data_IF_530666671714
#
_entry.id   IF_530666671714
#
_cell.length_a   1.000
_cell.length_b   1.000
_cell.length_c   1.000
_cell.angle_alpha   90.00
_cell.angle_beta   90.00
_cell.angle_gamma   90.00
#
_symmetry.space_group_name_H-M   'P 1'
#
loop_
_entity.id
_entity.type
_entity.pdbx_description
1 polymer ?
#
# COMPACT_ATOMS: atom_id res chain seq x y z
N UNK A 1 18.72 11.69 27.77
CA UNK A 1 17.65 12.59 26.89
C UNK A 1 15.90 12.25 28.19
N UNK A 2 15.77 13.63 28.19
CA UNK A 2 14.24 13.68 28.49
C UNK A 2 13.37 13.42 27.40
N UNK A 3 12.54 11.86 27.97
CA UNK A 3 10.99 11.34 26.98
C UNK A 3 9.79 11.66 27.91
N UNK A 4 9.16 12.10 27.36
CA UNK A 4 7.62 11.42 28.12
C UNK A 4 6.88 10.42 27.64
N UNK A 5 6.31 9.90 28.56
CA UNK A 5 5.54 8.32 28.29
C UNK A 5 4.10 8.67 27.45
N UNK A 6 3.57 7.56 27.58
CA UNK A 6 2.31 7.57 26.73
C UNK A 6 1.28 8.27 27.57
N UNK A 7 1.60 8.09 28.85
CA UNK A 7 0.17 8.77 29.76
C UNK A 7 0.74 10.48 29.68
N UNK A 8 1.33 11.11 29.91
CA UNK A 8 1.37 12.19 29.43
C UNK A 8 1.19 13.09 27.96
N UNK A 9 0.87 11.67 26.89
CA UNK A 9 0.59 12.23 25.97
C UNK A 9 -0.98 11.99 25.52
N UNK A 10 -1.18 10.62 26.65
CA UNK A 10 -2.59 10.86 26.64
C UNK A 10 -3.69 11.35 27.38
N UNK A 11 -3.17 12.47 28.19
CA UNK A 11 -3.47 13.16 29.61
C UNK A 11 -3.45 15.08 28.48
N UNK A 12 -2.43 15.00 27.66
CA UNK A 12 -2.55 16.65 26.68
C UNK A 12 -3.57 16.22 25.23
N UNK A 13 -3.28 14.96 24.63
CA UNK A 13 -4.89 15.09 24.19
C UNK A 13 -6.08 14.90 24.56
N UNK A 14 -6.19 14.74 26.01
CA UNK A 14 -7.49 14.93 26.74
C UNK A 14 -7.84 16.01 27.24
N UNK A 15 -6.69 17.07 27.38
CA UNK A 15 -6.70 18.38 28.24
C UNK A 15 -7.70 19.23 27.86
N UNK A 16 -8.18 18.96 26.74
CA UNK A 16 -9.61 20.35 26.18
C UNK A 16 -8.46 20.61 24.75
N UNK A 17 -7.10 20.90 25.03
CA UNK A 17 -6.41 21.53 23.65
C UNK A 17 -7.03 21.03 22.13
N UNK A 18 -7.11 21.82 21.66
CA UNK A 18 -7.35 21.44 20.09
C UNK A 18 -5.45 21.15 19.11
N UNK A 19 -4.61 21.46 19.90
CA UNK A 19 -3.41 21.62 18.90
C UNK A 19 -2.34 21.08 20.44
N UNK A 20 -1.69 20.20 20.09
CA UNK A 20 -0.98 19.60 21.07
C UNK A 20 0.43 19.09 19.92
N UNK A 21 1.46 20.26 20.41
CA UNK A 21 2.92 20.27 20.32
C UNK A 21 3.85 19.52 20.98
N UNK A 22 4.15 18.43 20.20
CA UNK A 22 5.68 17.37 21.04
C UNK A 22 6.91 18.90 21.25
N UNK A 23 7.01 18.28 22.51
CA UNK A 23 8.38 18.95 22.90
C UNK A 23 9.49 17.92 23.36
N UNK A 24 8.88 16.65 22.74
CA UNK A 24 10.07 15.52 23.49
C UNK A 24 9.43 14.32 22.93
N UNK A 25 10.58 13.36 22.63
CA UNK A 25 9.93 12.29 22.21
C UNK A 25 9.19 11.37 22.96
N UNK A 26 8.18 10.67 22.65
CA UNK A 26 7.11 10.03 23.55
C UNK A 26 7.31 8.28 23.42
N UNK A 27 7.97 7.66 24.66
CA UNK A 27 8.28 6.45 24.59
C UNK A 27 7.27 5.28 25.99
N UNK A 28 6.61 4.55 25.02
CA UNK A 28 5.88 3.93 26.08
C UNK A 28 6.87 3.12 27.26
N UNK A 29 6.14 3.32 28.74
CA UNK A 29 6.92 2.67 29.76
C UNK A 29 6.35 1.04 30.21
N UNK A 30 7.14 0.31 30.29
CA UNK A 30 6.81 -0.94 30.96
C UNK A 30 5.27 -1.27 31.33
N UNK A 31 5.54 -0.33 32.92
CA UNK A 31 3.88 -0.06 33.77
C UNK A 31 2.90 0.05 33.20
N UNK A 32 3.08 0.62 31.90
CA UNK A 32 1.97 1.21 30.76
C UNK A 32 1.25 0.54 29.83
N UNK A 33 2.05 -0.64 29.31
CA UNK A 33 1.67 -1.59 28.55
C UNK A 33 -0.23 -1.79 28.45
N UNK A 34 -0.03 -2.73 29.81
CA UNK A 34 -1.85 -2.87 29.95
C UNK A 34 -2.33 -1.93 29.88
N UNK A 35 -2.46 -0.36 30.00
CA UNK A 35 -3.33 0.51 30.56
C UNK A 35 -3.49 1.42 28.69
N UNK A 36 -2.48 1.19 28.01
CA UNK A 36 -2.63 1.61 26.69
C UNK A 36 -2.42 0.10 25.65
N UNK A 37 -2.88 -1.37 25.92
CA UNK A 37 -3.32 -2.60 25.38
C UNK A 37 -3.74 -1.88 23.32
N UNK A 38 -5.12 -1.27 23.71
CA UNK A 38 -5.46 -0.41 22.50
C UNK A 38 -5.09 0.53 21.27
N UNK A 39 -3.98 1.16 22.55
CA UNK A 39 -2.76 2.57 22.20
C UNK A 39 -3.88 3.57 22.97
N UNK A 40 -3.05 4.79 22.77
CA UNK A 40 -4.14 6.26 22.90
C UNK A 40 -5.32 6.65 22.16
N UNK A 41 -6.37 6.62 22.58
CA UNK A 41 -8.00 6.83 22.36
C UNK A 41 -7.77 8.67 21.70
N UNK A 42 -7.89 8.08 20.19
CA UNK A 42 -7.91 9.36 19.59
C UNK A 42 -9.89 9.45 19.40
N UNK A 43 -10.27 10.33 19.98
CA UNK A 43 -12.25 10.28 20.48
C UNK A 43 -12.43 12.07 20.58
N UNK A 44 -11.69 12.64 20.32
CA UNK A 44 -12.15 14.10 20.34
C UNK A 44 -11.78 14.60 18.90
N UNK A 45 -13.18 15.30 18.46
CA UNK A 45 -12.96 15.76 17.16
C UNK A 45 -12.24 17.02 16.72
N UNK A 46 -11.59 17.40 15.65
CA UNK A 46 -11.00 18.55 15.58
C UNK A 46 -9.69 18.89 16.33
N UNK A 47 -8.60 17.68 16.41
CA UNK A 47 -7.38 17.18 17.08
C UNK A 47 -6.28 17.67 15.61
N UNK A 48 -5.25 18.18 16.19
CA UNK A 48 -4.22 18.27 15.55
C UNK A 48 -3.26 17.73 16.68
N UNK A 49 -2.37 16.75 16.33
CA UNK A 49 -1.06 16.27 17.07
C UNK A 49 0.04 16.42 16.14
N UNK A 50 0.99 17.97 16.70
CA UNK A 50 2.23 18.30 15.89
C UNK A 50 3.00 17.27 16.37
N UNK A 51 3.90 16.12 15.76
CA UNK A 51 5.14 16.13 16.60
C UNK A 51 6.66 16.85 16.32
N UNK A 52 6.96 17.79 16.11
CA UNK A 52 7.80 18.69 15.61
C UNK A 52 8.89 17.72 15.51
N UNK A 53 8.96 16.38 14.65
CA UNK A 53 9.98 15.98 14.39
C UNK A 53 9.80 14.74 15.32
N UNK A 54 9.43 14.77 16.57
CA UNK A 54 9.73 13.43 17.76
C UNK A 54 9.48 12.49 17.20
N UNK A 55 9.37 10.99 18.15
CA UNK A 55 9.12 9.68 17.94
C UNK A 55 7.97 9.64 18.91
N UNK A 56 7.02 9.20 18.76
CA UNK A 56 6.37 8.18 19.65
C UNK A 56 6.78 6.11 19.37
N UNK A 57 7.21 5.46 20.05
CA UNK A 57 7.28 4.55 20.08
C UNK A 57 7.27 3.67 21.38
N UNK A 58 6.06 2.73 20.71
CA UNK A 58 5.53 1.71 21.38
C UNK A 58 6.37 0.39 22.20
N UNK A 59 7.30 0.38 21.24
CA UNK A 59 8.80 -0.42 21.70
C UNK A 59 7.80 -2.05 21.61
N UNK A 60 7.16 -2.31 20.88
CA UNK A 60 6.64 -3.68 20.60
C UNK A 60 5.68 -4.61 21.42
N UNK A 61 5.20 -3.47 22.40
CA UNK A 61 4.63 -3.94 22.94
C UNK A 61 3.14 -3.30 23.12
N UNK A 62 2.44 -2.49 22.19
CA UNK A 62 1.16 -2.37 22.18
C UNK A 62 0.88 -1.11 20.76
N UNK A 63 -0.78 -1.13 20.25
CA UNK A 63 -1.37 0.09 19.48
C UNK A 63 -0.03 1.02 19.78
N UNK A 64 0.37 2.18 18.74
CA UNK A 64 -0.27 3.86 18.98
C UNK A 64 -1.18 4.46 19.30
N UNK A 65 -2.06 4.34 18.46
CA UNK A 65 -3.43 5.06 18.46
C UNK A 65 -4.52 4.60 17.74
N UNK A 66 -5.69 4.60 18.92
CA UNK A 66 -7.05 4.06 18.49
C UNK A 66 -7.78 5.03 17.91
N UNK A 67 -8.08 5.59 17.04
CA UNK A 67 -9.30 6.77 16.76
C UNK A 67 -10.90 6.17 16.05
N UNK A 68 -11.72 6.99 16.97
CA UNK A 68 -12.99 6.89 16.33
C UNK A 68 -13.21 8.37 15.87
N UNK A 69 -12.52 9.50 15.93
CA UNK A 69 -12.59 10.65 15.85
C UNK A 69 -12.88 11.28 14.33
N UNK A 70 -13.54 12.33 14.41
CA UNK A 70 -13.55 13.45 12.92
C UNK A 70 -12.73 14.27 12.75
N UNK A 71 -11.83 14.39 11.62
CA UNK A 71 -10.74 15.61 11.33
C UNK A 71 -10.04 15.72 12.72
N UNK A 72 -9.07 14.66 12.41
CA UNK A 72 -7.69 14.27 13.19
C UNK A 72 -6.90 14.49 11.88
N UNK A 73 -6.15 15.62 12.59
CA UNK A 73 -4.70 16.00 11.85
C UNK A 73 -3.41 15.06 12.68
N UNK A 74 -2.54 14.51 12.01
CA UNK A 74 -1.29 13.79 12.65
C UNK A 74 -0.03 14.31 11.64
N UNK A 75 0.65 15.41 11.87
CA UNK A 75 1.37 15.74 11.58
C UNK A 75 3.17 15.89 12.02
N UNK A 76 3.96 15.58 10.84
CA UNK A 76 5.73 15.94 11.47
C UNK A 76 6.35 15.00 12.24
N UNK A 77 6.02 13.84 12.23
CA UNK A 77 6.55 12.89 13.52
C UNK A 77 6.87 11.45 12.83
N UNK A 78 7.25 10.61 14.00
CA UNK A 78 7.81 9.83 13.74
C UNK A 78 6.90 8.63 14.29
N UNK A 79 6.04 7.44 13.60
CA UNK A 79 5.40 6.66 14.80
C UNK A 79 6.28 5.20 14.35
N UNK A 80 6.93 4.32 15.61
CA UNK A 80 7.39 3.42 15.30
C UNK A 80 7.35 2.17 16.55
N UNK A 81 7.25 0.74 15.82
CA UNK A 81 7.26 -0.37 16.93
C UNK A 81 5.75 -0.65 17.50
N UNK A 82 4.94 -0.10 16.79
CA UNK A 82 3.57 -0.27 17.38
C UNK A 82 3.19 -2.06 16.86
N UNK A 83 2.97 -2.51 17.81
CA UNK A 83 2.51 -4.12 17.77
C UNK A 83 1.34 -4.42 18.49
N UNK A 84 0.39 -5.39 17.64
CA UNK A 84 -0.57 -5.99 18.27
C UNK A 84 -0.51 -7.55 17.26
N UNK A 85 -1.73 -8.22 17.67
CA UNK A 85 -2.09 -9.69 17.29
C UNK A 85 -3.23 -9.50 16.73
N UNK A 86 -3.69 -8.45 16.34
CA UNK A 86 -4.75 -7.83 15.50
C UNK A 86 -4.90 -7.44 14.13
N UNK A 87 -5.02 -6.01 15.01
CA UNK A 87 -5.02 -5.02 13.88
C UNK A 87 -4.51 -3.87 14.23
N UNK A 88 -3.75 -3.10 13.13
CA UNK A 88 -2.94 -2.07 12.99
C UNK A 88 -2.03 -1.46 14.18
N UNK A 89 -0.76 -2.19 13.46
CA UNK A 89 0.49 -1.93 14.80
C UNK A 89 0.49 -0.05 15.31
N UNK A 90 0.29 0.74 14.27
CA UNK A 90 0.82 2.07 14.76
C UNK A 90 -0.59 2.74 14.97
N UNK A 91 -1.61 2.58 14.09
CA UNK A 91 -3.37 3.24 14.35
C UNK A 91 -4.20 2.22 13.62
N UNK A 92 -5.27 2.47 14.12
CA UNK A 92 -6.34 1.65 14.06
C UNK A 92 -7.41 2.85 14.01
N UNK A 93 -7.73 2.76 12.83
CA UNK A 93 -9.27 3.97 12.36
C UNK A 93 -10.17 3.36 12.43
N UNK A 94 -10.84 3.17 13.30
CA UNK A 94 -12.63 2.93 13.45
C UNK A 94 -13.65 3.96 12.99
N UNK A 95 -13.88 3.88 11.76
CA UNK A 95 -15.29 4.97 11.38
C UNK A 95 -14.69 6.60 11.12
N UNK A 96 -13.25 6.73 12.02
CA UNK A 96 -12.86 8.24 11.80
C UNK A 96 -12.10 8.91 10.77
N UNK A 97 -11.90 10.19 10.69
CA UNK A 97 -11.55 10.38 9.45
C UNK A 97 -9.98 11.09 10.42
N UNK A 98 -9.08 10.60 9.30
CA UNK A 98 -7.55 11.24 10.07
C UNK A 98 -6.81 11.39 8.98
N UNK A 99 -5.87 12.65 8.85
CA UNK A 99 -5.15 12.98 7.61
C UNK A 99 -4.00 12.77 7.93
N UNK A 100 -2.85 12.23 7.52
CA UNK A 100 -1.38 12.36 8.23
C UNK A 100 -0.64 13.16 7.37
N UNK A 101 0.34 13.75 7.56
CA UNK A 101 1.10 14.80 6.92
C UNK A 101 2.76 14.51 7.37
N UNK A 102 3.71 14.69 6.31
CA UNK A 102 5.21 14.55 6.50
C UNK A 102 5.31 13.41 8.07
N UNK A 103 4.73 12.49 8.10
CA UNK A 103 5.27 11.72 8.98
C UNK A 103 6.14 10.14 8.12
N UNK A 104 6.95 9.73 9.58
CA UNK A 104 7.58 8.65 9.19
C UNK A 104 7.29 7.52 9.77
N UNK A 105 6.74 5.99 9.55
CA UNK A 105 5.17 5.18 9.86
C UNK A 105 6.45 3.44 10.06
N UNK A 106 7.26 3.64 10.54
CA UNK A 106 8.15 2.53 10.28
C UNK A 106 7.94 1.38 11.48
N UNK A 107 8.43 -0.22 10.82
CA UNK A 107 9.01 -1.10 12.23
C UNK A 107 8.14 -1.54 12.35
N UNK A 108 6.40 -1.25 12.25
CA UNK A 108 5.15 -1.88 13.03
C UNK A 108 5.12 -3.26 12.77
N UNK A 109 4.41 -4.21 13.51
CA UNK A 109 3.81 -5.22 13.36
C UNK A 109 2.21 -5.65 13.50
N UNK A 110 1.40 -6.44 13.37
CA UNK A 110 0.10 -6.70 13.04
C UNK A 110 -0.07 -7.85 12.60
N UNK A 111 -1.35 -8.59 12.82
CA UNK A 111 -1.61 -9.37 11.59
C UNK A 111 -2.67 -8.76 10.64
N UNK A 112 -3.32 -7.61 10.65
CA UNK A 112 -3.42 -7.01 9.56
C UNK A 112 -3.58 -5.54 9.69
N UNK A 113 -2.99 -5.14 8.52
CA UNK A 113 -1.95 -3.80 8.56
C UNK A 113 -1.08 -3.31 9.45
N UNK A 114 0.21 -3.79 9.11
CA UNK A 114 1.39 -3.78 9.94
C UNK A 114 1.47 -2.32 11.04
N UNK A 115 1.36 -1.41 9.59
CA UNK A 115 0.83 -0.20 10.56
C UNK A 115 -0.35 0.52 10.94
N UNK A 116 -0.81 0.48 9.59
CA UNK A 116 -2.55 0.80 9.99
C UNK A 116 -3.40 0.15 9.24
N UNK A 117 -4.85 0.04 10.29
CA UNK A 117 -6.01 -1.11 9.73
C UNK A 117 -6.85 0.37 9.82
N UNK A 118 -7.41 0.74 8.75
CA UNK A 118 -8.98 1.32 8.44
C UNK A 118 -9.99 1.02 8.20
N UNK A 119 -11.07 0.69 9.54
CA UNK A 119 -12.07 -0.22 9.24
C UNK A 119 -13.22 1.19 8.80
N UNK A 120 -13.67 1.26 7.58
CA UNK A 120 -14.92 1.91 7.70
C UNK A 120 -14.74 2.86 7.91
N UNK A 121 -13.65 4.00 7.71
CA UNK A 121 -13.03 5.35 8.50
C UNK A 121 -12.64 5.97 6.70
N UNK A 122 -12.15 7.15 6.98
CA UNK A 122 -11.16 7.58 5.80
C UNK A 122 -10.07 8.29 6.44
N UNK A 123 -9.09 8.10 5.42
CA UNK A 123 -7.87 8.75 5.49
C UNK A 123 -6.97 9.38 4.55
N UNK A 124 -6.41 10.51 4.71
CA UNK A 124 -5.57 11.24 3.78
C UNK A 124 -4.23 11.10 4.34
N UNK A 125 -3.37 10.94 3.81
CA UNK A 125 -1.81 10.58 3.49
C UNK A 125 -1.13 11.24 2.50
N UNK A 126 -0.33 12.02 3.29
CA UNK A 126 0.62 12.89 2.36
C UNK A 126 1.75 13.29 2.77
N UNK A 127 2.87 13.49 1.42
CA UNK A 127 4.08 13.78 2.01
C UNK A 127 4.95 12.53 3.00
N UNK A 128 4.25 11.36 3.58
CA UNK A 128 4.86 10.40 4.21
C UNK A 128 5.65 9.38 3.81
N UNK A 129 6.31 8.71 5.00
CA UNK A 129 6.86 7.59 4.49
C UNK A 129 6.38 6.19 5.51
N UNK A 130 6.55 5.35 4.82
CA UNK A 130 5.77 3.71 5.22
C UNK A 130 7.25 3.11 5.07
N UNK A 131 7.92 2.22 6.11
CA UNK A 131 9.05 1.68 5.93
C UNK A 131 9.31 0.21 6.93
N UNK A 132 9.85 -0.68 6.52
CA UNK A 132 9.55 -2.07 7.37
C UNK A 132 8.63 -1.85 8.29
N UNK A 133 7.07 -2.03 8.10
CA UNK A 133 6.05 -2.62 8.45
C UNK A 133 5.27 -4.07 7.60
N UNK A 134 5.22 -4.85 8.69
CA UNK A 134 4.99 -6.06 8.59
C UNK A 134 3.67 -6.67 9.05
N UNK A 135 2.78 -7.61 8.53
CA UNK A 135 1.80 -7.54 8.66
C UNK A 135 1.49 -8.88 8.75
N UNK A 136 1.29 -10.23 10.02
CA UNK A 136 1.43 -11.71 9.12
C UNK A 136 0.12 -12.09 8.51
N UNK A 137 -0.76 -11.32 8.32
CA UNK A 137 -1.75 -11.62 7.06
C UNK A 137 -2.35 -10.45 5.34
N UNK A 138 -2.43 -9.43 6.10
CA UNK A 138 -2.80 -8.55 4.79
C UNK A 138 -2.29 -7.58 4.69
N UNK A 139 -1.48 -6.58 4.26
CA UNK A 139 -1.35 -5.04 4.15
C UNK A 139 -0.06 -5.24 5.11
N UNK A 140 1.40 -5.15 4.59
CA UNK A 140 2.59 -4.91 5.37
C UNK A 140 2.64 -3.63 6.10
N UNK A 141 1.73 -2.34 5.22
CA UNK A 141 1.81 -1.40 5.96
C UNK A 141 0.45 -1.16 6.13
N UNK A 142 -0.62 -0.80 5.42
CA UNK A 142 -1.62 -0.60 5.61
C UNK A 142 -2.48 -1.91 5.35
N UNK A 143 -3.76 -1.97 5.83
CA UNK A 143 -4.66 -2.64 5.30
C UNK A 143 -6.41 -1.60 5.11
N UNK A 144 -6.92 -1.62 3.72
CA UNK A 144 -7.68 -0.75 4.32
C UNK A 144 -9.27 -1.48 3.84
N UNK A 145 -10.22 -1.76 4.80
CA UNK A 145 -10.81 -2.51 4.95
C UNK A 145 -12.75 -1.14 4.94
N UNK A 146 -13.39 -1.80 4.08
CA UNK A 146 -14.54 -1.04 3.95
C UNK A 146 -14.13 0.67 3.93
N UNK A 147 -13.35 1.17 4.08
CA UNK A 147 -12.62 2.57 3.90
C UNK A 147 -12.47 3.19 2.76
N UNK A 148 -12.16 4.47 2.82
CA UNK A 148 -11.42 5.61 1.67
C UNK A 148 -10.25 5.81 2.17
N UNK A 149 -9.33 5.39 1.27
CA UNK A 149 -8.19 6.12 1.50
C UNK A 149 -7.29 6.65 0.09
N UNK A 150 -6.61 8.18 0.17
CA UNK A 150 -5.70 8.93 -0.34
C UNK A 150 -4.49 8.86 -0.09
N UNK A 151 -3.34 8.34 -0.78
CA UNK A 151 -2.07 8.47 -0.46
C UNK A 151 -1.57 9.17 -1.47
N UNK A 152 -0.85 10.22 -1.50
CA UNK A 152 -0.53 11.85 -2.03
C UNK A 152 1.13 11.81 -2.03
N UNK A 153 1.88 11.97 -2.50
CA UNK A 153 3.48 12.67 -2.49
C UNK A 153 4.40 11.52 -1.59
N UNK A 154 3.94 10.13 -1.36
CA UNK A 154 4.10 9.52 -0.51
C UNK A 154 5.30 8.53 -0.82
N UNK A 155 5.98 7.67 0.09
CA UNK A 155 7.01 6.59 -0.25
C UNK A 155 6.84 5.46 0.66
N UNK A 156 6.00 4.28 0.15
CA UNK A 156 6.05 3.12 0.50
C UNK A 156 6.78 2.00 0.46
N UNK A 157 7.64 1.66 1.33
CA UNK A 157 8.90 0.44 0.97
C UNK A 157 9.08 -0.59 1.93
N UNK A 158 9.66 -1.38 1.50
CA UNK A 158 10.61 -2.74 2.53
C UNK A 158 9.53 -2.84 3.24
N UNK A 159 7.96 -3.29 2.82
CA UNK A 159 6.87 -3.72 3.88
C UNK A 159 6.68 -4.79 3.49
N UNK A 160 6.14 -5.71 4.37
CA UNK A 160 6.16 -7.04 3.78
C UNK A 160 4.37 -7.85 4.90
N UNK A 161 4.10 -8.73 3.79
CA UNK A 161 2.77 -9.32 4.00
C UNK A 161 3.11 -10.72 3.70
N UNK A 162 1.63 -11.66 3.79
CA UNK A 162 1.17 -12.19 3.25
C UNK A 162 0.31 -12.18 1.57
N UNK A 163 -0.18 -11.16 1.81
CA UNK A 163 -0.70 -10.57 0.99
C UNK A 163 -1.42 -8.86 1.04
N UNK A 164 -0.92 -8.38 -0.41
CA UNK A 164 -0.68 -7.00 -0.12
C UNK A 164 0.65 -6.55 0.24
N UNK A 165 2.09 -6.74 0.07
CA UNK A 165 3.22 -6.23 0.54
C UNK A 165 3.61 -4.98 1.25
N UNK A 166 2.65 -3.98 0.55
CA UNK A 166 2.86 -2.64 1.17
C UNK A 166 0.94 -2.25 1.74
N UNK A 167 -0.01 -2.78 0.69
CA UNK A 167 -1.57 -2.32 0.68
C UNK A 167 -2.23 -3.84 0.79
N UNK A 168 -3.59 -3.84 1.24
CA UNK A 168 -4.38 -4.56 0.97
C UNK A 168 -6.21 -3.74 0.93
N UNK A 169 -6.67 -3.95 0.00
CA UNK A 169 -7.77 -2.87 -0.52
C UNK A 169 -8.78 -3.70 -0.19
N UNK A 170 -9.24 -4.06 0.71
CA UNK A 170 -10.71 -4.82 0.49
C UNK A 170 -11.98 -4.32 0.78
N UNK A 171 -12.90 -4.84 0.14
CA UNK A 171 -14.10 -3.87 -0.32
C UNK A 171 -14.11 -2.10 0.31
N UNK A 172 -12.83 -1.45 -0.32
CA UNK A 172 -12.74 -0.23 -0.32
C UNK A 172 -12.27 0.54 -1.61
N UNK A 173 -12.05 1.67 -1.38
CA UNK A 173 -11.79 2.69 -2.55
C UNK A 173 -9.88 3.43 -2.00
N UNK A 174 -9.59 2.97 -3.10
CA UNK A 174 -7.86 3.73 -2.61
C UNK A 174 -7.99 4.43 -4.31
N UNK A 175 -6.91 5.86 -3.71
CA UNK A 175 -6.58 6.85 -4.92
C UNK A 175 -4.44 6.78 -4.36
N UNK A 176 -3.93 6.21 -4.99
CA UNK A 176 -2.43 6.77 -5.19
C UNK A 176 -2.18 7.62 -6.07
N UNK A 177 -1.66 8.78 -5.70
CA UNK A 177 -1.18 9.44 -6.12
C UNK A 177 0.16 10.64 -6.26
N UNK A 178 0.88 10.62 -6.93
CA UNK A 178 2.65 10.86 -6.80
C UNK A 178 3.55 10.35 -6.16
N UNK A 179 3.15 8.94 -6.14
CA UNK A 179 3.52 7.82 -4.80
C UNK A 179 4.84 7.18 -5.34
N UNK A 180 5.79 6.52 -4.35
CA UNK A 180 6.71 5.50 -4.96
C UNK A 180 6.15 4.64 -4.03
N UNK A 181 6.12 3.42 -4.59
CA UNK A 181 5.55 1.78 -3.84
C UNK A 181 6.85 0.83 -4.13
N UNK A 182 7.68 0.75 -3.88
CA UNK A 182 9.04 0.20 -3.97
C UNK A 182 9.35 -1.29 -3.04
N UNK A 183 9.87 -2.04 -3.23
CA UNK A 183 10.67 -2.94 -2.22
C UNK A 183 9.59 -3.95 -1.62
N UNK A 184 8.40 -4.07 -1.78
CA UNK A 184 7.44 -4.42 -1.15
C UNK A 184 7.21 -5.93 -1.45
N UNK A 185 7.46 -6.69 -0.41
CA UNK A 185 7.00 -8.69 -0.77
C UNK A 185 5.44 -9.43 -0.01
N UNK A 186 5.30 -10.12 -1.39
CA UNK A 186 4.00 -10.10 -0.38
C UNK A 186 4.24 -11.96 -0.70
N UNK A 187 3.86 -12.90 0.06
CA UNK A 187 3.86 -14.04 -0.17
C UNK A 187 3.08 -14.81 -1.49
N UNK A 188 2.47 -14.22 -1.50
CA UNK A 188 1.11 -15.23 -2.25
C UNK A 188 0.63 -13.82 -2.88
N UNK A 189 0.02 -12.90 -2.99
CA UNK A 189 -0.64 -12.29 -3.95
C UNK A 189 0.04 -10.29 -3.62
N UNK A 190 0.10 -9.72 -4.77
CA UNK A 190 0.45 -8.27 -4.75
C UNK A 190 1.62 -7.71 -4.21
N UNK A 191 2.60 -7.93 -4.50
CA UNK A 191 3.47 -7.29 -4.04
C UNK A 191 4.00 -5.99 -3.16
N UNK A 192 3.03 -4.94 -4.15
CA UNK A 192 2.91 -3.79 -3.24
C UNK A 192 1.34 -4.05 -2.95
N UNK A 193 0.49 -4.10 -3.81
CA UNK A 193 -0.63 -3.63 -3.63
C UNK A 193 -1.76 -5.47 -4.12
N UNK A 194 -2.40 -5.73 -2.96
CA UNK A 194 -3.85 -6.27 -3.67
C UNK A 194 -4.86 -5.73 -3.24
N UNK A 195 -5.18 -5.85 -4.29
CA UNK A 195 -6.92 -5.42 -4.35
C UNK A 195 -8.00 -6.25 -4.50
N UNK A 196 -8.93 -6.41 -3.51
CA UNK A 196 -9.98 -6.62 -3.22
C UNK A 196 -11.44 -6.18 -3.13
N UNK A 197 -11.13 -4.31 -3.20
CA UNK A 197 -11.50 -3.37 -3.04
C UNK A 197 -12.63 -2.63 -4.24
N UNK A 198 -13.14 -1.89 -4.12
CA UNK A 198 -14.19 -1.76 -5.31
C UNK A 198 -13.51 -0.73 -6.57
N UNK A 199 -12.46 0.08 -6.45
CA UNK A 199 -11.80 0.69 -6.92
C UNK A 199 -10.39 1.14 -6.69
N UNK A 200 -9.91 1.23 -7.56
CA UNK A 200 -8.05 1.51 -7.24
C UNK A 200 -7.44 2.24 -8.04
N UNK A 201 -7.19 3.52 -7.65
CA UNK A 201 -6.64 4.92 -9.22
C UNK A 201 -5.31 4.98 -8.50
N UNK A 202 -4.49 4.72 -9.47
CA UNK A 202 -3.05 5.22 -9.87
C UNK A 202 -2.42 6.07 -11.26
N UNK A 203 -1.99 7.12 -10.21
CA UNK A 203 -1.64 8.02 -11.02
C UNK A 203 -0.20 8.85 -11.07
N UNK A 204 0.19 9.29 -11.93
CA UNK A 204 1.85 9.87 -11.80
C UNK A 204 2.65 9.07 -10.24
N UNK A 205 2.66 7.78 -10.87
CA UNK A 205 2.94 7.26 -9.79
C UNK A 205 4.05 6.20 -9.90
N UNK A 206 5.44 5.36 -9.42
CA UNK A 206 6.18 4.32 -9.57
C UNK A 206 5.77 3.19 -8.64
N UNK A 207 5.65 2.08 -8.97
CA UNK A 207 5.42 0.63 -8.89
C UNK A 207 6.68 0.34 -9.22
N UNK A 208 7.87 -0.02 -8.32
CA UNK A 208 9.15 -0.46 -8.15
C UNK A 208 9.67 -1.56 -7.75
N UNK A 209 10.41 -2.54 -8.21
CA UNK A 209 11.22 -3.73 -7.34
C UNK A 209 10.45 -4.59 -6.43
N UNK A 210 8.57 -4.49 -6.82
CA UNK A 210 8.03 -5.16 -5.56
C UNK A 210 8.19 -6.84 -6.31
N UNK A 211 7.81 -7.63 -5.25
CA UNK A 211 8.10 -8.65 -5.54
C UNK A 211 6.65 -9.85 -4.79
N UNK A 212 5.75 -11.10 -5.43
CA UNK A 212 5.17 -11.97 -5.02
C UNK A 212 4.94 -12.88 -5.67
N UNK A 213 4.26 -14.13 -5.43
CA UNK A 213 4.08 -15.56 -6.59
C UNK A 213 2.77 -14.59 -7.65
N UNK A 214 1.69 -13.81 -7.35
CA UNK A 214 0.98 -13.66 -8.72
C UNK A 214 1.08 -11.91 -8.67
N UNK A 215 1.06 -11.12 -9.32
CA UNK A 215 0.75 -9.84 -9.55
C UNK A 215 2.03 -9.09 -8.79
N UNK A 216 3.61 -9.03 -8.96
CA UNK A 216 4.58 -8.75 -8.57
C UNK A 216 4.33 -7.29 -7.91
N UNK A 217 3.58 -6.64 -8.86
CA UNK A 217 3.38 -4.79 -8.48
C UNK A 217 1.65 -5.05 -7.88
N UNK A 218 0.83 -5.61 -8.60
CA UNK A 218 -0.36 -5.88 -7.96
C UNK A 218 -1.17 -6.92 -8.73
N UNK A 219 -1.66 -7.08 -7.69
CA UNK A 219 -2.86 -8.09 -7.94
C UNK A 219 -4.41 -7.54 -7.55
N UNK A 220 -5.32 -8.04 -8.68
CA UNK A 220 -6.64 -7.55 -8.32
C UNK A 220 -7.73 -8.60 -8.95
N UNK A 221 -8.21 -8.64 -7.70
CA UNK A 221 -9.35 -9.69 -7.70
C UNK A 221 -10.63 -9.22 -8.23
N UNK A 222 -11.13 -7.88 -7.48
CA UNK A 222 -12.84 -7.60 -7.92
C UNK A 222 -12.47 -6.19 -8.73
N UNK A 223 -12.10 -5.44 -8.44
CA UNK A 223 -12.46 -4.06 -8.94
C UNK A 223 -12.13 -3.84 -9.96
N UNK A 224 -12.34 -2.43 -10.74
CA UNK A 224 -11.71 -1.79 -11.75
C UNK A 224 -10.52 -1.30 -11.16
N UNK A 225 -9.45 -1.34 -12.07
CA UNK A 225 -8.11 -0.35 -11.35
C UNK A 225 -7.91 0.28 -12.95
N UNK A 226 -7.38 1.97 -12.24
CA UNK A 226 -7.00 2.91 -13.37
C UNK A 226 -5.56 3.18 -13.01
N UNK A 227 -4.60 2.92 -13.91
CA UNK A 227 -3.60 3.56 -14.14
C UNK A 227 -3.14 4.70 -15.23
N UNK A 228 -2.74 5.54 -14.38
CA UNK A 228 -2.67 7.01 -15.35
C UNK A 228 -1.37 7.24 -15.12
N UNK A 229 -0.40 7.78 -16.02
CA UNK A 229 0.62 8.76 -16.02
C UNK A 229 1.86 8.03 -15.22
N UNK A 230 2.21 6.33 -14.86
CA UNK A 230 2.31 6.22 -14.10
C UNK A 230 3.66 5.06 -14.56
N UNK A 231 4.40 4.62 -13.69
CA UNK A 231 5.95 3.50 -14.35
C UNK A 231 5.54 2.29 -13.06
N UNK A 232 5.85 1.79 -13.88
CA UNK A 232 5.69 -0.27 -13.33
C UNK A 232 6.81 -0.61 -13.87
N UNK A 233 7.92 -0.88 -12.62
CA UNK A 233 9.01 -1.91 -13.48
C UNK A 233 9.43 -2.31 -12.39
N UNK A 234 10.69 -3.62 -13.12
CA UNK A 234 11.28 -4.04 -12.13
C UNK A 234 10.57 -5.08 -11.08
N UNK A 235 9.41 -5.50 -11.15
CA UNK A 235 8.97 -5.98 -10.54
C UNK A 235 8.34 -7.36 -11.31
N UNK A 236 8.61 -8.80 -9.84
CA UNK A 236 8.93 -9.88 -10.54
C UNK A 236 7.42 -10.92 -9.54
N UNK A 237 7.06 -11.60 -10.69
CA UNK A 237 6.01 -12.47 -9.95
C UNK A 237 5.91 -13.69 -10.12
N UNK A 238 5.26 -15.04 -10.16
CA UNK A 238 5.41 -16.50 -10.95
C UNK A 238 4.35 -15.98 -12.19
N UNK A 239 2.81 -15.35 -11.66
CA UNK A 239 2.24 -14.92 -12.71
C UNK A 239 1.96 -13.06 -12.54
N UNK A 240 2.07 -12.81 -13.99
CA UNK A 240 1.78 -11.12 -13.50
C UNK A 240 3.22 -10.40 -13.35
N UNK A 241 4.22 -10.45 -14.20
CA UNK A 241 5.68 -9.84 -13.17
C UNK A 241 5.09 -8.07 -13.01
N UNK A 242 4.24 -7.28 -13.45
CA UNK A 242 3.58 -6.61 -12.94
C UNK A 242 2.20 -6.48 -12.35
N UNK A 243 1.28 -6.83 -13.34
CA UNK A 243 0.05 -6.91 -12.68
C UNK A 243 -0.39 -8.24 -13.45
N UNK A 244 -1.29 -8.96 -11.81
CA UNK A 244 -2.30 -9.89 -12.46
C UNK A 244 -3.43 -9.55 -12.04
N UNK A 245 -4.36 -9.76 -12.97
CA UNK A 245 -5.82 -9.01 -13.23
C UNK A 245 -6.99 -9.71 -13.17
N UNK A 246 -8.11 -9.96 -12.55
CA UNK A 246 -9.27 -11.04 -12.84
C UNK A 246 -10.32 -10.28 -13.26
N UNK A 247 -10.22 -9.06 -13.62
CA UNK A 247 -11.06 -7.69 -13.78
C UNK A 247 -10.72 -6.59 -14.10
N UNK A 248 -11.84 -5.41 -14.75
CA UNK A 248 -10.96 -4.94 -15.76
C UNK A 248 -9.78 -3.98 -15.00
N UNK A 249 -9.19 -4.03 -16.41
CA UNK A 249 -7.45 -2.78 -16.39
C UNK A 249 -7.67 -1.94 -17.43
N UNK A 250 -7.36 -1.01 -16.85
CA UNK A 250 -7.24 0.60 -17.58
C UNK A 250 -6.33 0.96 -17.64
N UNK A 251 -5.06 1.01 -18.10
CA UNK A 251 -3.67 1.43 -18.45
C UNK A 251 -3.49 3.09 -19.46
N UNK A 252 -2.93 3.83 -18.63
CA UNK A 252 -3.41 5.22 -20.14
C UNK A 252 -1.94 5.95 -19.64
N UNK A 253 -1.13 6.43 -20.80
CA UNK A 253 -0.14 7.38 -20.77
C UNK A 253 0.83 6.91 -19.77
N UNK A 254 0.96 5.60 -20.07
CA UNK A 254 1.68 5.03 -18.62
C UNK A 254 2.90 3.79 -19.24
N UNK A 255 3.55 3.80 -18.13
CA UNK A 255 4.89 3.19 -18.57
C UNK A 255 5.22 1.68 -17.98
N UNK A 256 4.97 0.57 -18.40
CA UNK A 256 5.47 -0.84 -17.79
C UNK A 256 6.52 -1.78 -18.39
N UNK A 257 7.60 -1.25 -17.84
CA UNK A 257 8.84 -2.07 -18.43
C UNK A 257 9.69 -2.96 -17.39
N UNK A 258 10.44 -3.36 -17.65
CA UNK A 258 11.85 -4.49 -17.04
C UNK A 258 10.62 -5.53 -15.77
N UNK A 259 9.38 -6.02 -16.41
CA UNK A 259 9.20 -6.65 -15.56
C UNK A 259 8.96 -8.03 -15.70
N UNK A 260 8.89 -9.05 -14.80
CA UNK A 260 9.67 -10.45 -15.27
C UNK A 260 7.84 -11.12 -14.31
N UNK A 261 7.82 -12.23 -15.31
CA UNK A 261 7.04 -13.58 -14.64
C UNK A 261 7.77 -14.62 -15.28
N UNK A 262 7.36 -15.81 -13.89
CA UNK A 262 8.15 -17.05 -14.90
C UNK A 262 7.10 -18.52 -15.15
N UNK A 263 6.02 -17.47 -15.26
CA UNK A 263 4.92 -18.50 -15.74
C UNK A 263 4.00 -17.48 -16.81
N UNK A 264 3.36 -16.54 -16.99
CA UNK A 264 2.59 -15.81 -17.68
C UNK A 264 2.68 -14.20 -17.43
N UNK A 265 2.86 -13.82 -18.43
CA UNK A 265 2.51 -12.50 -18.79
C UNK A 265 3.91 -11.22 -17.65
N UNK A 266 4.88 -11.44 -18.66
CA UNK A 266 6.03 -10.71 -17.83
C UNK A 266 5.41 -9.48 -17.58
N UNK A 267 4.84 -8.52 -18.06
CA UNK A 267 4.09 -7.13 -17.53
C UNK A 267 2.62 -7.44 -17.22
N UNK A 268 1.74 -7.67 -17.66
CA UNK A 268 0.43 -8.00 -17.07
C UNK A 268 -0.43 -9.18 -17.70
N UNK A 269 -0.72 -9.89 -16.60
CA UNK A 269 -1.58 -11.10 -17.05
C UNK A 269 -3.20 -10.89 -16.80
N UNK A 270 -3.65 -11.14 -17.68
CA UNK A 270 -5.03 -10.89 -17.76
C UNK A 270 -5.93 -12.57 -17.64
N UNK A 271 -6.63 -12.83 -16.57
CA UNK A 271 -7.44 -14.09 -16.46
C UNK A 271 -8.63 -13.70 -17.22
N UNK A 272 -9.55 -13.28 -16.57
CA UNK A 272 -10.74 -12.62 -17.39
C UNK A 272 -11.31 -11.63 -17.27
N UNK A 273 -10.20 -10.49 -17.31
CA UNK A 273 -10.97 -9.07 -17.26
C UNK A 273 -10.87 -8.59 -18.58
N UNK A 274 -11.14 -7.42 -18.63
CA UNK A 274 -10.97 -6.42 -19.91
C UNK A 274 -10.22 -5.51 -19.77
N UNK A 275 -9.11 -5.91 -20.60
CA UNK A 275 -7.72 -4.81 -20.75
C UNK A 275 -7.94 -3.59 -21.19
N UNK A 276 -8.20 -2.18 -21.21
CA UNK A 276 -7.86 -0.97 -22.03
C UNK A 276 -6.47 -0.57 -22.33
N UNK A 277 -5.61 -0.58 -23.31
CA UNK A 277 -4.82 0.27 -22.88
C UNK A 277 -4.66 1.11 -23.94
N UNK A 278 -3.62 2.36 -23.57
CA UNK A 278 -3.81 3.87 -24.64
C UNK A 278 -3.00 4.39 -24.12
N UNK A 279 -2.49 5.32 -25.35
CA UNK A 279 -1.11 6.08 -25.25
C UNK A 279 0.12 5.22 -23.72
N UNK A 280 -0.02 4.63 -24.26
CA UNK A 280 1.21 3.13 -23.32
C UNK A 280 2.50 2.78 -23.86
N UNK A 281 3.42 2.52 -23.02
CA UNK A 281 4.68 1.73 -23.30
C UNK A 281 5.14 0.46 -22.29
N UNK A 282 4.79 -0.90 -23.31
CA UNK A 282 5.14 -2.25 -22.29
C UNK A 282 6.42 -3.18 -23.01
N UNK A 283 7.59 -2.31 -22.62
CA UNK A 283 8.65 -3.00 -22.83
C UNK A 283 9.81 -3.74 -22.28
N UNK A 284 10.25 -4.69 -22.74
CA UNK A 284 11.53 -5.05 -22.03
C UNK A 284 11.05 -5.83 -20.62
N UNK A 285 9.90 -6.53 -20.75
CA UNK A 285 9.01 -7.28 -19.98
C UNK A 285 9.39 -8.75 -20.13
N UNK A 286 9.50 -9.95 -19.07
CA UNK A 286 10.41 -10.99 -19.43
C UNK A 286 9.59 -12.20 -19.30
N UNK A 287 8.91 -13.47 -19.75
CA UNK A 287 7.80 -14.37 -19.05
C UNK A 287 7.99 -15.75 -20.18
N UNK A 288 7.64 -16.90 -19.37
CA UNK A 288 7.62 -18.07 -20.39
C UNK A 288 6.65 -18.06 -21.44
N UNK A 289 5.68 -17.39 -21.11
CA UNK A 289 4.66 -17.30 -21.69
C UNK A 289 3.95 -15.16 -21.63
N UNK A 290 3.87 -14.82 -22.90
CA UNK A 290 3.78 -13.37 -23.06
C UNK A 290 4.37 -12.76 -22.72
N UNK A 291 5.54 -12.28 -23.29
CA UNK A 291 6.13 -11.47 -22.35
C UNK A 291 6.32 -10.35 -22.10
N UNK A 292 5.44 -9.48 -22.58
CA UNK A 292 4.58 -8.05 -22.40
C UNK A 292 3.11 -8.48 -21.71
N UNK A 293 2.85 -9.17 -22.57
CA UNK A 293 0.77 -9.34 -22.21
C UNK A 293 0.39 -10.71 -21.99
N UNK A 294 -0.43 -11.40 -21.35
CA UNK A 294 -0.52 -12.77 -21.51
C UNK A 294 -1.85 -12.59 -21.07
N UNK A 295 -3.13 -12.95 -22.11
CA UNK A 295 -4.79 -12.77 -22.01
C UNK A 295 -5.57 -14.14 -22.10
N UNK A 296 -6.34 -14.13 -21.14
CA UNK A 296 -6.80 -16.20 -21.33
C UNK A 296 -8.26 -15.80 -22.43
N UNK A 297 -9.01 -14.48 -22.41
CA UNK A 297 -10.12 -14.07 -22.62
C UNK A 297 -10.36 -13.51 -23.81
N UNK A 298 -9.26 -12.78 -24.28
CA UNK A 298 -9.03 -11.99 -25.72
C UNK A 298 -10.05 -10.48 -25.57
N UNK A 299 -10.21 -10.26 -24.41
CA UNK A 299 -11.03 -8.98 -23.86
C UNK A 299 -10.27 -8.10 -23.94
N UNK A 300 -9.28 -7.65 -25.36
CA UNK A 300 -9.09 -5.95 -24.66
C UNK A 300 -8.75 -5.13 -25.99
N UNK A 301 -8.48 -4.21 -25.58
CA UNK A 301 -8.71 -2.62 -26.62
C UNK A 301 -6.99 -2.23 -26.25
N UNK A 302 -6.51 -2.19 -27.15
CA UNK A 302 -5.35 -1.25 -27.46
C UNK A 302 -4.73 -0.69 -28.37
N UNK A 303 -4.56 0.56 -27.91
CA UNK A 303 -4.61 2.12 -28.74
C UNK A 303 -3.47 3.26 -28.46
N UNK A 304 -3.03 3.18 -29.76
CA UNK A 304 -2.04 4.48 -29.73
C UNK A 304 -0.30 3.97 -28.67
N UNK A 305 -0.39 3.02 -28.40
CA UNK A 305 0.19 2.05 -27.43
C UNK A 305 1.38 1.32 -28.47
N UNK A 306 3.15 1.29 -27.39
CA UNK A 306 3.92 0.55 -27.89
C UNK A 306 4.13 -0.35 -27.15
N UNK A 307 4.26 -1.94 -27.66
CA UNK A 307 4.23 -3.24 -27.22
C UNK A 307 5.59 -3.68 -27.88
N UNK A 308 7.09 -3.53 -27.55
CA UNK A 308 8.07 -4.12 -28.07
C UNK A 308 9.00 -4.59 -27.47
N UNK A 309 10.14 -5.60 -27.68
CA UNK A 309 11.18 -5.83 -26.59
C UNK A 309 10.86 -6.80 -25.61
N UNK A 310 9.46 -6.88 -25.54
CA UNK A 310 9.19 -7.96 -24.40
C UNK A 310 9.72 -9.83 -25.04
N UNK A 311 10.19 -10.20 -23.89
CA UNK A 311 10.40 -11.86 -24.05
C UNK A 311 9.60 -12.60 -23.76
N UNK A 312 9.76 -13.44 -24.32
CA UNK A 312 9.21 -15.08 -24.33
C UNK A 312 10.31 -15.99 -23.63
N UNK A 313 10.24 -17.12 -23.04
CA UNK A 313 12.00 -18.08 -23.08
C UNK A 313 11.74 -19.25 -23.79
N UNK A 314 10.56 -19.20 -24.46
CA UNK A 314 10.06 -20.29 -25.56
C UNK A 314 10.52 -20.27 -26.97
N UNK A 315 11.62 -20.17 -27.45
CA UNK A 315 12.67 -20.46 -28.80
C UNK A 315 11.57 -20.59 -29.79
N UNK A 316 10.13 -20.41 -29.49
CA UNK A 316 9.20 -20.96 -31.04
C UNK A 316 8.19 -19.69 -31.46
N UNK A 317 8.03 -18.42 -30.47
CA UNK A 317 7.13 -17.90 -30.81
C UNK A 317 8.24 -16.26 -31.35
N UNK A 318 8.32 -15.95 -32.56
CA UNK A 318 8.92 -14.81 -32.97
C UNK A 318 7.91 -13.67 -33.16
N UNK A 319 8.07 -12.65 -32.25
CA UNK A 319 7.74 -11.61 -31.81
C UNK A 319 6.35 -12.19 -31.07
N UNK A 320 6.21 -12.31 -29.31
CA UNK A 320 4.90 -12.82 -28.81
C UNK A 320 4.59 -11.30 -28.81
N UNK A 321 3.54 -10.67 -29.48
CA UNK A 321 2.74 -9.39 -29.51
C UNK A 321 1.27 -10.25 -29.00
N UNK A 322 0.78 -11.35 -28.67
CA UNK A 322 0.16 -12.57 -27.42
C UNK A 322 -0.09 -13.36 -27.81
N UNK A 323 0.58 -14.05 -26.91
CA UNK A 323 0.18 -15.66 -27.27
C UNK A 323 -1.13 -16.01 -26.97
N UNK A 324 -1.66 -16.82 -28.10
CA UNK A 324 -3.34 -16.97 -27.80
C UNK A 324 -3.58 -18.68 -28.05
N UNK A 325 -3.06 -19.12 -26.89
CA UNK A 325 -4.56 -20.30 -26.99
C UNK A 325 -5.66 -20.78 -27.41
#
# INVERSE_FOLDING_TARGET
>A
MDFNNFKYLDELIHSGAKEINLDSDIILEDKEEQKYSDGIKLNIDNLVINGNGHIINAKEKTRIFYSTAQNITIKNIRLKNGKTNTIGGAIYNLKGKIKIIEATIKENQSKYGGSIYNDEGEMEIIKSTFTKNNAKSNGGAIHNYKGKMSIEESIINENTAKQGGAIHNYRAILSIENTTLRKNDAKDFGGAIFNDGNELKITESTIEENTSSQGGAIYNNIGEIIIKNSTITKNIAKIGGAIHSWNKLSIISSTLNKNKSYEYGGAIHNFDGEIFIKDSIITENISNKGGGIFSNNKKYKITTSTIENNESDNIHEIDSFLDMD
#
